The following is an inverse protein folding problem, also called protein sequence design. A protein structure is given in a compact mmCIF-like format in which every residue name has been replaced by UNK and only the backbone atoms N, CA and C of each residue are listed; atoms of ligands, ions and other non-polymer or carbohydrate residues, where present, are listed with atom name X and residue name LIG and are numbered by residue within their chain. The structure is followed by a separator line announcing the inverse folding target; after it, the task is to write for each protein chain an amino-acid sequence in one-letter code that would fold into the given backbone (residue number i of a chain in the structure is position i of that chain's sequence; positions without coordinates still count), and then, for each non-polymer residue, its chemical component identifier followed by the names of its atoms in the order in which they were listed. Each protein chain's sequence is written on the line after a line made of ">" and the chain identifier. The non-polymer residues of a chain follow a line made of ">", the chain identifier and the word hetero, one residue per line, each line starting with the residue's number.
data_IF_620725764016
#
_entry.id   IF_620725764016
#
_cell.length_a   1.000
_cell.length_b   1.000
_cell.length_c   1.000
_cell.angle_alpha   90.00
_cell.angle_beta   90.00
_cell.angle_gamma   90.00
#
_symmetry.space_group_name_H-M   'P 1'
#
loop_
_entity.id
_entity.type
_entity.pdbx_description
1 polymer ?
#
# COMPACT_ATOMS: atom_id res chain seq x y z
N UNK A 1 -1.98 12.20 5.65
CA UNK A 1 -2.56 11.55 4.79
C UNK A 1 -1.02 10.63 3.64
N UNK A 2 -1.84 9.35 3.33
CA UNK A 2 -0.11 9.22 2.64
C UNK A 2 0.04 10.18 1.32
N UNK A 3 -1.03 10.39 0.53
CA UNK A 3 -0.63 11.12 -0.68
C UNK A 3 -0.08 12.30 -0.45
N UNK A 4 -0.41 13.45 1.36
CA UNK A 4 0.28 14.55 1.31
C UNK A 4 1.48 14.38 1.17
N UNK A 5 2.38 12.88 1.98
CA UNK A 5 3.70 12.51 2.21
C UNK A 5 4.21 12.27 0.19
N UNK A 6 3.37 11.45 -0.14
CA UNK A 6 3.48 10.92 -1.84
C UNK A 6 4.05 12.31 -2.40
N UNK A 7 3.12 13.19 -2.00
CA UNK A 7 3.55 14.46 -3.02
C UNK A 7 4.30 15.30 -2.64
N UNK A 8 4.82 15.31 -1.33
CA UNK A 8 5.59 16.12 -0.38
C UNK A 8 6.97 15.95 -1.20
N UNK A 9 7.33 14.10 -1.21
CA UNK A 9 8.18 13.65 -1.60
C UNK A 9 8.69 13.05 -3.03
N UNK A 10 7.52 13.69 -4.02
CA UNK A 10 7.53 13.68 -5.28
C UNK A 10 7.90 11.57 -5.57
N UNK A 11 6.87 11.04 -4.67
CA UNK A 11 7.13 9.52 -5.14
C UNK A 11 6.51 9.15 -5.68
N UNK A 12 7.18 8.51 -6.75
CA UNK A 12 6.49 7.67 -8.27
C UNK A 12 6.10 6.20 -7.87
N UNK A 13 6.44 5.60 -6.82
CA UNK A 13 5.92 4.05 -6.47
C UNK A 13 6.18 4.00 -5.02
N UNK A 14 4.59 3.62 -4.94
CA UNK A 14 4.56 2.77 -3.39
C UNK A 14 4.81 1.44 -3.42
N UNK A 15 5.84 0.67 -2.37
CA UNK A 15 5.94 -0.81 -2.32
C UNK A 15 5.73 -0.98 -1.14
N UNK A 16 4.19 -1.79 -0.98
CA UNK A 16 3.79 -2.27 0.77
C UNK A 16 4.62 -3.60 0.68
N UNK A 17 5.17 -3.78 1.83
CA UNK A 17 5.98 -5.37 1.92
C UNK A 17 5.12 -6.24 3.11
N UNK A 18 4.93 -7.50 2.76
CA UNK A 18 4.39 -8.36 4.25
C UNK A 18 5.23 -8.94 5.05
N UNK A 19 5.23 -7.94 5.95
CA UNK A 19 5.95 -8.55 6.95
C UNK A 19 4.86 -9.08 7.67
N UNK A 20 5.43 -10.39 8.20
CA UNK A 20 4.43 -11.15 9.09
C UNK A 20 4.14 -10.77 10.20
N UNK A 21 2.82 -10.89 10.46
CA UNK A 21 2.01 -10.36 11.17
C UNK A 21 0.76 -9.25 10.33
N UNK A 22 -0.42 -9.32 9.98
CA UNK A 22 -1.41 -8.45 9.97
C UNK A 22 -1.51 -7.31 9.63
N UNK A 23 -0.56 -7.20 9.22
CA UNK A 23 -0.99 -5.49 8.60
C UNK A 23 -1.89 -5.89 6.78
N UNK A 24 -1.17 -6.33 5.88
CA UNK A 24 -1.54 -6.83 5.26
C UNK A 24 -3.08 -7.58 4.95
N UNK A 25 -3.16 -8.10 5.48
CA UNK A 25 -4.47 -8.73 6.15
C UNK A 25 -5.22 -7.68 6.28
N UNK A 26 -5.39 -6.59 7.06
CA UNK A 26 -6.22 -5.95 7.59
C UNK A 26 -6.44 -4.67 6.50
N UNK A 27 -5.45 -4.66 5.77
CA UNK A 27 -5.57 -3.59 4.46
C UNK A 27 -6.22 -4.24 3.51
N UNK A 28 -5.90 -5.76 3.34
CA UNK A 28 -6.55 -6.40 1.98
C UNK A 28 -7.94 -6.52 2.59
N UNK A 29 -8.82 -6.12 3.28
CA UNK A 29 -10.36 -6.60 4.21
C UNK A 29 -10.64 -5.02 3.41
N UNK A 30 -11.11 -4.89 1.99
CA UNK A 30 -12.32 -4.48 1.45
C UNK A 30 -12.79 -3.00 1.52
N UNK A 31 -12.23 -2.03 2.70
CA UNK A 31 -12.43 -1.03 2.47
C UNK A 31 -11.34 -0.27 2.33
N UNK A 32 -9.69 -0.34 2.63
CA UNK A 32 -8.61 0.57 2.52
C UNK A 32 -8.22 0.12 1.35
N UNK A 33 -8.36 -0.97 0.33
CA UNK A 33 -6.80 -1.02 -0.78
C UNK A 33 -8.66 -0.23 -2.01
N UNK A 34 -10.02 -0.18 -1.97
CA UNK A 34 -10.93 0.51 -2.51
C UNK A 34 -10.17 1.87 -2.39
N UNK A 35 -10.49 2.25 -0.94
CA UNK A 35 -10.46 3.39 -0.99
C UNK A 35 -8.94 4.55 -0.99
N UNK A 36 -7.97 3.38 -1.26
CA UNK A 36 -7.11 3.79 -1.60
C UNK A 36 -6.10 3.34 -2.98
N UNK A 37 -6.82 2.55 -3.85
CA UNK A 37 -6.52 2.45 -4.99
C UNK A 37 -7.24 2.85 -5.89
N UNK A 38 -8.54 3.42 -5.38
CA UNK A 38 -9.26 4.93 -6.15
C UNK A 38 -9.22 6.11 -5.87
N UNK A 39 -7.83 5.92 -5.11
CA UNK A 39 -7.65 8.04 -4.85
C UNK A 39 -5.77 7.89 -4.77
N UNK A 40 -5.38 6.82 -4.72
CA UNK A 40 -3.63 6.87 -5.07
C UNK A 40 -3.34 7.03 -6.48
N UNK A 41 -2.76 8.90 -7.17
CA UNK A 41 -2.43 8.84 -8.49
C UNK A 41 -1.14 8.19 -8.61
N UNK A 42 -0.49 7.40 -7.90
CA UNK A 42 0.77 6.00 -8.37
C UNK A 42 0.15 4.91 -7.91
N UNK A 43 1.03 4.27 -9.24
CA UNK A 43 1.19 2.69 -9.23
C UNK A 43 1.62 2.39 -7.69
N UNK A 44 0.85 1.30 -7.30
CA UNK A 44 1.46 0.57 -5.83
C UNK A 44 1.85 -1.02 -6.68
N UNK A 45 2.64 -1.74 -6.00
CA UNK A 45 3.15 -2.96 -5.54
C UNK A 45 3.06 -3.52 -4.02
N UNK A 46 2.49 -4.69 -4.45
CA UNK A 46 2.51 -5.46 -2.83
C UNK A 46 3.71 -6.97 -3.09
N UNK A 47 4.58 -7.10 -2.23
CA UNK A 47 5.46 -7.55 -2.17
C UNK A 47 5.12 -8.79 -0.67
N UNK A 48 4.64 -9.87 -1.37
CA UNK A 48 4.13 -10.81 -0.09
C UNK A 48 5.52 -11.62 0.15
N UNK A 49 6.01 -11.66 1.30
CA UNK A 49 6.76 -12.37 2.28
C UNK A 49 6.50 -13.80 2.14
N UNK A 50 6.63 -14.26 1.01
CA UNK A 50 6.67 -15.86 1.40
C UNK A 50 7.57 -16.80 1.51
N UNK A 51 7.40 -17.28 3.15
CA UNK A 51 8.33 -17.77 4.02
C UNK A 51 8.41 -19.49 2.86
N UNK A 52 9.13 -19.64 1.64
CA UNK A 52 9.28 -21.16 1.34
C UNK A 52 9.47 -21.89 2.35
#
# INVERSE_FOLDING_TARGET
>A
MINNFISKHEIDLLVLVNSKHSFLESFLKTPTIDALGLNLKIPFLILQNLSR
#
